data_IF_407304177920
#
_entry.id   IF_407304177920
#
_cell.length_a   1.000
_cell.length_b   1.000
_cell.length_c   1.000
_cell.angle_alpha   90.00
_cell.angle_beta   90.00
_cell.angle_gamma   90.00
#
_symmetry.space_group_name_H-M   'P 1'
#
loop_
_entity.id
_entity.type
_entity.pdbx_description
1 polymer ?
#
# COMPACT_ATOMS: atom_id res chain seq x y z
N UNK A 1 -8.78 -17.17 -2.47
CA UNK A 1 -9.24 -15.76 -1.55
C UNK A 1 -8.44 -14.74 -2.37
N UNK A 2 -9.82 -13.43 -2.37
CA UNK A 2 -9.05 -12.16 -2.75
C UNK A 2 -9.48 -11.13 -1.86
N UNK A 3 -8.11 -10.42 -1.65
CA UNK A 3 -7.62 -9.58 -0.84
C UNK A 3 -8.16 -7.77 -1.73
N UNK A 4 -8.89 -7.31 -0.75
CA UNK A 4 -9.14 -5.84 -1.19
C UNK A 4 -8.22 -4.92 -0.86
N UNK A 5 -7.97 -3.96 -2.08
CA UNK A 5 -7.37 -2.89 -1.69
C UNK A 5 -7.46 -2.23 -0.45
N UNK A 6 -8.41 -1.93 0.05
CA UNK A 6 -8.87 -1.95 1.03
C UNK A 6 -8.42 -2.64 2.63
N UNK A 7 -8.40 -3.72 2.47
CA UNK A 7 -7.63 -4.32 3.23
C UNK A 7 -6.22 -4.49 3.88
N UNK A 8 -5.10 -4.44 2.48
CA UNK A 8 -4.53 -3.99 2.33
C UNK A 8 -3.74 -2.75 2.77
N UNK A 9 -4.17 -1.66 3.12
CA UNK A 9 -4.31 -0.14 3.18
C UNK A 9 -4.28 -0.70 5.07
N UNK A 10 -5.26 -1.18 5.44
CA UNK A 10 -5.84 -1.45 7.22
C UNK A 10 -4.95 -2.26 7.61
N UNK A 11 -4.13 -3.18 7.12
CA UNK A 11 -3.50 -4.48 7.42
C UNK A 11 -2.15 -3.23 8.14
N UNK A 12 -1.77 -2.30 6.96
CA UNK A 12 -0.32 -1.58 7.27
C UNK A 12 -0.47 -0.60 8.00
N UNK A 13 -1.61 0.17 8.27
CA UNK A 13 -1.87 1.14 9.01
C UNK A 13 -1.82 0.23 10.28
N UNK A 14 -2.37 -0.73 10.40
CA UNK A 14 -2.84 -1.59 11.94
C UNK A 14 -1.01 -1.99 12.53
N UNK A 15 -1.23 -2.69 11.16
CA UNK A 15 0.42 -3.42 12.03
C UNK A 15 1.92 -2.48 11.81
N UNK A 16 1.88 -1.69 10.75
CA UNK A 16 3.10 -0.99 10.45
C UNK A 16 3.18 0.35 10.85
N UNK A 17 1.78 1.19 11.11
CA UNK A 17 1.22 2.27 12.22
C UNK A 17 1.78 3.43 11.03
N UNK A 18 1.91 3.21 9.62
CA UNK A 18 2.10 3.68 8.73
C UNK A 18 0.69 4.34 8.05
N UNK A 19 1.02 5.41 7.45
CA UNK A 19 -0.14 5.23 6.53
C UNK A 19 -0.02 5.00 4.87
N UNK A 20 -0.47 4.57 3.75
CA UNK A 20 -0.28 3.89 2.80
C UNK A 20 -1.48 4.04 1.62
N UNK A 21 -1.29 3.91 0.62
CA UNK A 21 -2.41 3.72 -0.59
C UNK A 21 -2.02 2.25 -1.37
N UNK A 22 -2.94 1.73 -1.77
CA UNK A 22 -2.60 0.86 -2.31
C UNK A 22 -3.52 1.11 -3.69
N UNK A 23 -3.25 0.38 -4.91
CA UNK A 23 -3.56 0.49 -6.00
C UNK A 23 -2.99 -0.73 -7.04
N UNK A 24 -4.27 -0.87 -7.84
CA UNK A 24 -3.64 -2.69 -9.11
C UNK A 24 -4.75 -3.53 -8.63
N UNK A 25 -4.15 -4.54 -9.01
CA UNK A 25 -4.98 -5.77 -8.51
C UNK A 25 -4.02 -6.82 -7.50
N UNK A 26 -4.72 -7.71 -7.06
CA UNK A 26 -4.17 -8.62 -6.50
C UNK A 26 -3.25 -9.20 -7.10
N UNK A 27 -2.91 -9.75 -8.80
CA UNK A 27 -2.02 -9.78 -9.19
C UNK A 27 -0.90 -8.83 -9.18
N UNK A 28 -0.89 -7.68 -9.15
CA UNK A 28 -0.01 -6.68 -9.22
C UNK A 28 -0.53 -5.64 -8.61
N UNK A 29 -0.04 -5.52 -7.31
CA UNK A 29 -0.44 -4.24 -6.58
C UNK A 29 0.53 -3.35 -6.06
N UNK A 30 0.79 -1.95 -6.31
CA UNK A 30 1.24 -1.10 -6.29
C UNK A 30 0.94 -0.14 -4.44
N UNK A 31 1.99 -0.31 -3.84
CA UNK A 31 2.18 -0.02 -2.24
C UNK A 31 2.47 1.28 -2.60
N UNK A 32 1.92 2.92 -1.82
CA UNK A 32 2.43 3.62 -1.86
C UNK A 32 2.94 4.22 -0.24
N UNK A 33 4.05 4.41 0.24
CA UNK A 33 4.13 4.86 1.19
C UNK A 33 4.95 5.88 1.47
N UNK A 34 5.20 6.72 2.23
CA UNK A 34 6.13 7.70 2.54
C UNK A 34 7.39 7.48 3.72
N UNK A 35 7.40 6.38 3.99
CA UNK A 35 8.38 6.24 4.85
C UNK A 35 9.53 4.85 4.13
N UNK A 36 10.44 5.75 3.83
CA UNK A 36 11.60 4.51 3.28
C UNK A 36 11.85 3.26 3.92
N UNK A 37 12.24 3.78 5.07
CA UNK A 37 12.24 2.79 6.17
C UNK A 37 11.41 1.93 6.66
N UNK A 38 10.29 1.89 6.43
CA UNK A 38 9.33 1.00 6.53
C UNK A 38 8.85 -0.15 5.19
N UNK A 39 9.31 -0.27 4.02
CA UNK A 39 9.63 -0.53 2.55
C UNK A 39 9.97 -1.98 3.02
N UNK A 40 10.51 -2.80 3.90
CA UNK A 40 10.57 -4.00 3.88
C UNK A 40 9.44 -4.59 5.10
N UNK A 41 9.17 -4.07 5.69
CA UNK A 41 8.48 -4.31 6.92
C UNK A 41 6.45 -4.11 6.33
N UNK A 42 6.59 -3.38 5.21
CA UNK A 42 4.92 -3.48 4.48
C UNK A 42 5.51 -4.72 3.71
N UNK A 43 6.48 -4.81 2.77
CA UNK A 43 5.72 -6.02 2.09
C UNK A 43 5.91 -7.32 2.96
N UNK A 44 6.82 -7.33 3.97
CA UNK A 44 6.64 -8.81 4.65
C UNK A 44 5.37 -8.78 5.59
N UNK A 45 4.88 -7.79 6.13
CA UNK A 45 3.22 -7.37 6.67
C UNK A 45 2.64 -8.08 5.64
N UNK A 46 2.69 -7.65 4.62
CA UNK A 46 1.05 -7.72 3.40
C UNK A 46 1.30 -9.21 3.11
N UNK A 47 2.60 -10.07 2.71
CA UNK A 47 2.61 -11.35 2.56
C UNK A 47 2.58 -12.26 3.35
N UNK A 48 2.91 -11.97 4.79
CA UNK A 48 2.16 -12.62 5.57
C UNK A 48 0.79 -12.64 5.81
N UNK A 49 0.05 -11.67 6.37
CA UNK A 49 -1.19 -11.50 6.28
C UNK A 49 -2.40 -11.72 4.74
N UNK A 50 -1.81 -11.58 4.03
CA UNK A 50 -2.33 -12.23 2.87
C UNK A 50 -2.62 -13.25 1.91
N UNK A 51 -1.12 -13.45 2.18
CA UNK A 51 -0.36 -14.59 1.73
C UNK A 51 -0.34 -14.77 0.34
N UNK A 52 0.00 -13.79 -0.16
CA UNK A 52 0.12 -13.16 -2.17
C UNK A 52 1.72 -13.46 -2.03
N UNK A 53 2.33 -14.17 -2.97
CA UNK A 53 3.73 -13.92 -3.18
C UNK A 53 4.33 -12.34 -3.11
N UNK A 54 5.52 -12.25 -2.69
CA UNK A 54 6.14 -10.92 -2.62
C UNK A 54 5.91 -10.21 -3.77
N UNK A 55 6.54 -10.87 -4.97
CA UNK A 55 6.30 -10.44 -6.13
C UNK A 55 5.18 -9.72 -6.87
N UNK A 56 4.02 -10.18 -6.35
CA UNK A 56 3.06 -9.08 -6.61
C UNK A 56 2.49 -7.97 -5.38
N UNK A 57 3.90 -7.99 -5.00
CA UNK A 57 3.55 -6.25 -4.57
C UNK A 57 4.80 -5.56 -4.87
N UNK A 58 4.42 -4.13 -5.28
CA UNK A 58 5.41 -3.03 -5.79
C UNK A 58 5.48 -2.31 -4.89
N UNK A 59 6.49 -1.93 -3.86
CA UNK A 59 6.52 -1.14 -2.77
C UNK A 59 7.05 0.51 -3.54
N UNK A 60 6.42 1.35 -3.60
CA UNK A 60 7.02 2.75 -3.46
C UNK A 60 7.04 3.83 -2.84
N UNK A 61 8.23 4.29 -2.78
CA UNK A 61 8.31 5.21 -1.99
C UNK A 61 7.86 7.24 -2.25
N UNK A 62 7.45 8.02 -1.85
CA UNK A 62 6.58 9.03 -2.05
C UNK A 62 6.83 9.67 -0.93
N UNK A 63 6.74 11.31 -1.47
CA UNK A 63 6.92 12.29 -0.37
C UNK A 63 5.58 12.37 0.30
N UNK A 64 4.36 12.07 0.06
CA UNK A 64 3.23 12.27 0.76
C UNK A 64 1.83 11.69 -0.61
N UNK A 65 1.17 11.20 0.37
CA UNK A 65 -0.40 10.33 -0.22
C UNK A 65 -0.94 11.92 -0.67
N UNK A 66 -1.48 11.67 -1.56
CA UNK A 66 -2.41 13.06 -2.11
C UNK A 66 -3.77 12.82 -2.01
N UNK A 67 -3.98 13.83 -0.98
CA UNK A 67 -5.89 13.89 -0.54
C UNK A 67 -6.30 15.31 -0.75
N UNK A 68 -7.56 14.96 -0.81
CA UNK A 68 -8.52 16.21 -0.62
C UNK A 68 -8.89 16.69 0.58
N UNK A 69 -9.77 17.96 0.38
CA UNK A 69 -10.05 18.65 1.58
C UNK A 69 -10.70 18.18 2.87
N UNK A 70 -11.56 16.89 2.08
CA UNK A 70 -12.19 16.05 3.11
C UNK A 70 -11.34 14.87 4.00
N UNK A 71 -10.32 14.70 3.25
CA UNK A 71 -9.54 14.08 3.73
C UNK A 71 -8.97 12.34 2.87
N UNK A 72 -9.74 12.37 2.25
CA UNK A 72 -9.99 11.51 1.08
C UNK A 72 -8.54 11.49 0.43
N UNK A 73 -7.91 10.29 -0.31
CA UNK A 73 -6.94 9.75 -0.78
C UNK A 73 -7.09 9.91 -2.23
N UNK A 74 -6.61 10.49 -3.12
CA UNK A 74 -6.76 10.90 -4.30
C UNK A 74 -6.07 10.21 -5.33
N UNK A 75 -6.49 8.45 -5.12
CA UNK A 75 -5.44 7.89 -6.21
C UNK A 75 -4.74 8.51 -7.74
N UNK A 76 -5.85 9.24 -8.23
CA UNK A 76 -5.54 9.11 -9.54
C UNK A 76 -4.43 10.27 -9.42
N UNK A 77 -4.09 11.01 -8.24
CA UNK A 77 -2.65 11.72 -8.58
C UNK A 77 -1.80 11.25 -8.23
N UNK A 78 -1.98 9.87 -8.02
CA UNK A 78 -0.39 8.94 -7.55
C UNK A 78 0.13 8.61 -8.84
N UNK A 79 1.53 8.33 -9.09
CA UNK A 79 2.36 8.24 -9.96
C UNK A 79 2.18 7.12 -10.34
N UNK A 80 1.30 6.56 -11.54
CA UNK A 80 1.30 5.39 -11.80
C UNK A 80 2.25 5.06 -12.67
N UNK A 81 2.95 3.61 -12.73
CA UNK A 81 4.03 3.47 -13.99
C UNK A 81 3.87 1.75 -13.83
#
# INVERSE_FOLDING_TARGET
MRVGLDECEQIVQTDCGIECACVGTDEKMIVYITNADKQNEVKDTLVQKTHIVATSFQIRVISEIPKNEAGKKLYSKLPIN
#
